data_IF_629673161841
#
_entry.id   IF_629673161841
#
_cell.length_a   1.000
_cell.length_b   1.000
_cell.length_c   1.000
_cell.angle_alpha   90.00
_cell.angle_beta   90.00
_cell.angle_gamma   90.00
#
_symmetry.space_group_name_H-M   'P 1'
#
loop_
_entity.id
_entity.type
_entity.pdbx_description
1 polymer ?
#
# COMPACT_ATOMS: atom_id res chain seq x y z
N UNK A 1 -26.05 16.67 -6.98
CA UNK A 1 -25.56 16.34 -8.01
C UNK A 1 -25.07 14.86 -7.76
N UNK A 2 -25.55 14.38 -8.31
CA UNK A 2 -24.98 12.93 -8.25
C UNK A 2 -23.65 12.71 -8.98
N UNK A 3 -22.32 12.91 -8.41
CA UNK A 3 -21.23 11.97 -8.66
C UNK A 3 -21.46 10.91 -9.20
N UNK A 4 -21.01 10.82 -10.75
CA UNK A 4 -21.28 9.91 -11.13
C UNK A 4 -20.26 8.74 -10.52
N UNK A 5 -20.63 7.35 -10.35
CA UNK A 5 -19.72 6.56 -9.87
C UNK A 5 -19.30 5.69 -11.49
N UNK A 6 -18.02 6.57 -12.23
CA UNK A 6 -17.64 5.96 -13.10
C UNK A 6 -16.89 4.68 -13.25
N UNK A 7 -17.82 3.54 -13.11
CA UNK A 7 -16.93 2.58 -13.58
C UNK A 7 -15.89 2.80 -14.90
N UNK A 8 -14.61 2.98 -14.70
CA UNK A 8 -13.65 3.20 -16.03
C UNK A 8 -13.15 1.75 -15.91
N UNK A 9 -12.94 0.99 -17.49
CA UNK A 9 -12.55 -0.07 -18.16
C UNK A 9 -11.13 0.07 -18.13
N UNK A 10 -10.20 -0.97 -18.04
CA UNK A 10 -8.52 -0.92 -18.20
C UNK A 10 -8.26 -2.08 -19.18
N UNK A 11 -7.55 -2.11 -19.47
CA UNK A 11 -6.45 -3.10 -20.27
C UNK A 11 -5.50 -3.52 -19.37
N UNK A 12 -5.41 -4.48 -18.65
CA UNK A 12 -4.17 -5.06 -17.85
C UNK A 12 -4.02 -6.38 -19.04
N UNK A 13 -2.36 -6.63 -19.20
CA UNK A 13 -2.24 -7.82 -19.86
C UNK A 13 -2.78 -8.69 -20.94
N UNK A 14 -3.46 -7.75 -21.84
CA UNK A 14 -4.69 -8.07 -22.39
C UNK A 14 -5.85 -8.58 -22.05
N UNK A 15 -6.05 -8.27 -20.78
CA UNK A 15 -7.80 -8.24 -20.33
C UNK A 15 -8.15 -7.27 -20.06
N UNK A 16 -9.69 -6.87 -20.74
CA UNK A 16 -10.31 -5.54 -20.32
C UNK A 16 -10.83 -5.99 -19.35
N UNK A 17 -10.71 -4.57 -17.95
CA UNK A 17 -11.18 -4.82 -17.01
C UNK A 17 -11.88 -3.71 -16.64
N UNK A 18 -12.75 -3.67 -15.47
CA UNK A 18 -13.68 -2.63 -15.18
C UNK A 18 -13.59 -2.93 -13.48
N UNK A 19 -13.30 -0.73 -13.12
CA UNK A 19 -12.63 -1.00 -11.84
C UNK A 19 -13.87 -0.04 -11.37
N UNK A 20 -14.11 -0.16 -10.17
CA UNK A 20 -15.16 0.81 -9.50
C UNK A 20 -13.90 1.74 -8.61
N UNK A 21 -14.08 3.09 -8.63
CA UNK A 21 -13.55 3.76 -7.01
C UNK A 21 -14.46 2.73 -5.90
N UNK A 22 -13.71 2.63 -5.27
CA UNK A 22 -14.33 2.30 -4.03
C UNK A 22 -14.32 3.79 -3.08
N UNK A 23 -15.54 3.52 -2.31
CA UNK A 23 -16.24 4.40 -0.89
C UNK A 23 -15.55 4.69 0.10
N UNK A 24 -14.69 3.26 0.40
CA UNK A 24 -14.71 2.79 1.77
C UNK A 24 -13.14 3.32 2.39
N UNK A 25 -11.86 3.13 1.70
CA UNK A 25 -10.93 3.56 1.52
C UNK A 25 -10.32 4.67 1.18
N UNK A 26 -10.48 6.01 1.24
CA UNK A 26 -9.40 6.59 1.15
C UNK A 26 -9.14 7.32 -0.86
N UNK A 27 -10.42 7.86 -1.23
CA UNK A 27 -10.45 8.13 -2.85
C UNK A 27 -9.26 7.80 -3.59
N UNK A 28 -8.38 6.72 -3.33
CA UNK A 28 -7.40 5.79 -4.44
C UNK A 28 -8.44 6.11 -5.79
N UNK A 29 -7.70 7.05 -6.75
CA UNK A 29 -7.84 6.50 -7.97
C UNK A 29 -7.84 5.42 -9.06
N UNK A 30 -9.01 4.59 -9.93
CA UNK A 30 -8.57 3.70 -10.11
C UNK A 30 -7.27 3.74 -11.38
N UNK A 31 -7.36 4.82 -12.00
CA UNK A 31 -6.05 4.98 -12.91
C UNK A 31 -4.55 4.50 -11.84
N UNK A 32 -4.74 5.05 -10.28
CA UNK A 32 -3.50 4.58 -9.72
C UNK A 32 -2.97 3.48 -9.50
N UNK A 33 -4.32 2.33 -9.44
CA UNK A 33 -4.24 0.95 -9.01
C UNK A 33 -3.79 0.25 -9.98
N UNK A 34 -4.18 0.84 -11.33
CA UNK A 34 -3.88 0.10 -12.73
C UNK A 34 -2.59 0.56 -13.27
N UNK A 35 -1.71 1.63 -13.00
CA UNK A 35 -0.82 2.14 -12.78
C UNK A 35 0.45 1.12 -12.17
N UNK A 36 -0.12 0.61 -10.90
CA UNK A 36 0.83 0.46 -9.93
C UNK A 36 0.54 -1.36 -10.46
N UNK A 37 -0.05 -2.12 -10.72
CA UNK A 37 -0.35 -3.37 -11.40
C UNK A 37 0.78 -3.25 -12.51
N UNK A 38 0.51 -2.46 -13.61
CA UNK A 38 1.04 -2.44 -14.77
C UNK A 38 2.79 -2.01 -14.81
N UNK A 39 3.33 -1.10 -13.26
CA UNK A 39 4.62 -1.22 -13.54
C UNK A 39 4.88 -2.40 -12.94
N UNK A 40 4.59 -3.12 -11.74
CA UNK A 40 5.05 -4.46 -11.54
C UNK A 40 4.42 -5.52 -12.51
N UNK A 41 3.58 -5.71 -13.16
CA UNK A 41 3.87 -6.66 -14.55
C UNK A 41 5.04 -6.34 -15.53
N UNK A 42 5.62 -5.09 -15.50
CA UNK A 42 6.58 -4.76 -16.64
C UNK A 42 7.62 -5.08 -15.99
N UNK A 43 7.96 -4.68 -14.49
CA UNK A 43 9.33 -5.60 -13.74
C UNK A 43 9.38 -6.92 -14.05
N UNK A 44 8.66 -7.32 -14.03
CA UNK A 44 8.79 -8.73 -14.08
C UNK A 44 9.02 -9.50 -15.17
N UNK A 45 8.06 -8.62 -16.21
CA UNK A 45 8.38 -9.34 -17.73
C UNK A 45 9.94 -8.71 -17.95
N UNK A 46 9.98 -7.63 -17.46
CA UNK A 46 11.84 -7.13 -17.87
C UNK A 46 12.93 -8.22 -17.13
N UNK A 47 12.36 -9.16 -16.25
CA UNK A 47 13.30 -9.91 -15.69
C UNK A 47 12.77 -11.66 -16.45
N UNK A 48 11.79 -12.01 -16.54
CA UNK A 48 11.47 -13.14 -17.02
C UNK A 48 10.61 -13.02 -18.46
N UNK A 49 11.12 -12.86 -19.75
CA UNK A 49 10.10 -12.41 -20.44
C UNK A 49 9.39 -13.32 -20.97
N UNK A 50 9.62 -14.37 -20.87
CA UNK A 50 8.97 -16.35 -21.11
C UNK A 50 7.43 -16.08 -20.44
N UNK A 51 7.02 -15.26 -19.43
CA UNK A 51 5.71 -16.05 -18.77
C UNK A 51 4.96 -15.66 -19.52
N UNK A 52 3.93 -16.56 -19.40
CA UNK A 52 2.65 -16.21 -19.59
C UNK A 52 1.98 -15.41 -18.97
N UNK A 53 0.60 -14.65 -19.65
CA UNK A 53 0.08 -13.28 -18.88
C UNK A 53 -0.37 -13.67 -17.57
N UNK A 54 -1.09 -15.36 -17.38
CA UNK A 54 -1.63 -15.66 -16.18
C UNK A 54 -0.46 -15.76 -15.10
N UNK A 55 0.59 -16.62 -15.80
CA UNK A 55 2.04 -16.33 -14.75
C UNK A 55 2.25 -15.16 -14.00
N UNK A 56 2.22 -14.25 -14.95
CA UNK A 56 3.11 -12.62 -14.47
C UNK A 56 1.67 -12.30 -13.40
N UNK A 57 0.69 -12.52 -14.28
CA UNK A 57 -0.23 -11.78 -12.86
C UNK A 57 -0.61 -12.57 -11.64
N UNK A 58 -0.15 -13.53 -11.43
CA UNK A 58 -0.16 -14.52 -10.43
C UNK A 58 1.24 -13.91 -9.68
N UNK A 59 2.57 -13.80 -10.10
CA UNK A 59 3.61 -13.59 -9.87
C UNK A 59 3.68 -11.41 -9.43
N UNK A 60 2.87 -10.59 -10.08
CA UNK A 60 2.60 -9.63 -9.28
C UNK A 60 1.73 -9.12 -8.23
N UNK A 61 0.56 -10.02 -8.10
CA UNK A 61 -0.36 -9.98 -7.17
C UNK A 61 0.70 -10.70 -5.60
N UNK A 62 1.15 -11.71 -5.90
CA UNK A 62 2.32 -12.21 -4.65
C UNK A 62 3.19 -11.10 -4.04
N UNK A 63 3.53 -10.11 -4.97
CA UNK A 63 4.89 -9.91 -5.29
C UNK A 63 4.17 -8.45 -3.94
N UNK A 64 2.62 -7.76 -4.91
CA UNK A 64 2.18 -6.49 -4.52
C UNK A 64 1.11 -7.19 -2.72
N UNK A 65 1.17 -8.68 -2.42
CA UNK A 65 0.54 -8.70 -1.04
C UNK A 65 1.70 -8.74 -0.28
N UNK A 66 3.03 -9.03 -0.61
CA UNK A 66 4.28 -9.47 0.07
C UNK A 66 4.80 -7.50 0.59
N UNK A 67 4.43 -7.00 -0.39
CA UNK A 67 5.04 -5.10 -0.09
C UNK A 67 4.34 -5.03 0.76
N UNK A 68 2.95 -5.00 0.77
CA UNK A 68 2.00 -4.54 1.95
C UNK A 68 1.66 -5.52 2.91
N UNK A 69 2.24 -6.63 2.92
CA UNK A 69 2.14 -7.35 4.28
C UNK A 69 3.45 -6.54 5.19
N UNK A 70 5.04 -6.49 4.32
CA UNK A 70 6.21 -5.74 4.90
C UNK A 70 6.09 -4.35 5.42
N UNK A 71 5.08 -3.35 4.55
CA UNK A 71 4.52 -2.27 5.17
C UNK A 71 3.78 -2.10 6.34
N UNK A 72 2.78 -2.91 6.12
CA UNK A 72 2.02 -2.84 7.40
C UNK A 72 2.58 -3.36 8.82
N UNK A 73 4.07 -4.10 8.35
CA UNK A 73 4.98 -4.67 9.82
C UNK A 73 5.57 -3.26 10.24
N UNK A 74 6.44 -2.96 8.93
CA UNK A 74 7.01 -1.42 9.45
C UNK A 74 6.59 -0.38 9.91
N UNK A 75 5.32 -0.27 9.46
CA UNK A 75 3.72 0.36 10.33
C UNK A 75 3.69 0.26 11.68
N UNK A 76 3.44 -0.42 11.89
CA UNK A 76 3.71 -1.42 13.15
C UNK A 76 4.82 -1.08 14.03
N UNK A 77 6.10 -1.35 13.81
CA UNK A 77 7.27 -1.34 14.80
C UNK A 77 7.88 0.18 14.69
N UNK A 78 7.35 1.39 13.47
CA UNK A 78 7.03 2.67 13.15
C UNK A 78 6.85 3.07 14.60
N UNK A 79 5.39 2.89 14.95
CA UNK A 79 4.44 3.06 15.98
C UNK A 79 4.80 2.85 17.17
N UNK A 80 5.16 1.65 17.39
CA UNK A 80 5.34 1.21 18.52
C UNK A 80 7.47 2.20 18.67
N UNK A 81 8.05 2.20 17.97
CA UNK A 81 9.17 2.72 18.68
C UNK A 81 8.86 4.05 18.78
N UNK A 82 7.87 4.79 18.40
CA UNK A 82 7.45 6.26 18.45
C UNK A 82 6.56 6.57 19.45
N UNK A 83 5.93 5.44 20.42
CA UNK A 83 4.98 5.31 21.41
C UNK A 83 6.15 4.72 22.79
N UNK A 84 7.59 4.35 22.64
CA UNK A 84 8.15 3.96 23.66
C UNK A 84 9.11 5.31 23.88
N UNK A 85 9.89 5.62 22.51
CA UNK A 85 10.38 7.40 22.88
C UNK A 85 9.52 8.59 23.67
N UNK A 86 8.22 8.32 23.15
CA UNK A 86 7.18 9.45 24.02
C UNK A 86 7.10 8.95 25.46
N UNK A 87 6.96 8.02 25.94
CA UNK A 87 6.94 7.23 27.39
C UNK A 87 8.11 7.17 28.18
N UNK A 88 9.39 7.29 27.08
CA UNK A 88 10.57 7.23 27.63
C UNK A 88 10.74 9.08 27.65
N UNK A 89 10.54 10.13 27.12
CA UNK A 89 10.50 11.62 27.32
C UNK A 89 9.74 11.53 28.36
N UNK A 90 8.30 11.34 28.60
CA UNK A 90 8.04 11.83 29.79
C UNK A 90 8.37 11.27 30.93
N UNK A 91 8.48 10.07 30.87
CA UNK A 91 9.62 9.77 32.62
C UNK A 91 10.34 10.19 32.28
N UNK A 92 11.28 10.50 31.42
CA UNK A 92 12.40 12.07 31.84
C UNK A 92 11.75 13.06 32.45
N UNK A 93 11.12 13.73 31.89
CA UNK A 93 9.93 14.62 32.64
C UNK A 93 9.81 14.84 33.82
N UNK A 94 9.39 13.75 34.36
CA UNK A 94 8.93 13.05 35.63
C UNK A 94 10.27 12.93 36.87
N UNK A 95 11.44 11.90 35.96
CA UNK A 95 12.47 12.37 36.89
C UNK A 95 13.33 13.24 37.08
N UNK A 96 13.08 14.64 36.56
CA UNK A 96 13.70 15.68 36.38
C UNK A 96 12.87 17.00 36.76
N UNK A 97 11.79 16.30 36.63
CA UNK A 97 10.49 17.33 37.28
C UNK A 97 11.48 17.84 39.57
N UNK A 98 11.81 18.56 39.76
CA UNK A 98 12.06 18.81 40.95
C UNK A 98 10.65 18.94 41.81
N UNK A 99 10.18 17.80 42.52
CA UNK A 99 9.34 17.95 43.31
C UNK A 99 9.59 19.62 43.99
N UNK A 100 8.57 19.82 43.87
CA UNK A 100 7.95 21.03 44.47
C UNK A 100 7.51 21.03 45.97
N UNK A 101 8.49 21.09 46.82
CA UNK A 101 8.37 21.53 48.25
C UNK A 101 7.27 22.52 48.57
#
# INVERSE_FOLDING_TARGET
MDSKREVKEFNVLGYNVRLKADEGNGDIAPERIVELVQAEIDSIRKKAPNLGPGETAVLAALKIASDKLTLDDEFKDSVMRMSRAATDALNYIEEVSPSTI
#
